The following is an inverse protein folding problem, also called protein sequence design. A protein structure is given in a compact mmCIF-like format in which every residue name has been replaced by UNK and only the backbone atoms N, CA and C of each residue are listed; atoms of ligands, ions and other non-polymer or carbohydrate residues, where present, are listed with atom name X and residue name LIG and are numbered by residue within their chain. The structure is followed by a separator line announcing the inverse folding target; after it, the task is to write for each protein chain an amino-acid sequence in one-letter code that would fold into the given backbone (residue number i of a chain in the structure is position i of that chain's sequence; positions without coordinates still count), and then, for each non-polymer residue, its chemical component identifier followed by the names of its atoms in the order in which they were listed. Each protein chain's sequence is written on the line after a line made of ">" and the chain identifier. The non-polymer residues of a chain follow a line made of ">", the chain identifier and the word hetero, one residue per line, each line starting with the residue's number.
data_IF_312971707300
#
_entry.id   IF_312971707300
#
_cell.length_a   1.000
_cell.length_b   1.000
_cell.length_c   1.000
_cell.angle_alpha   90.00
_cell.angle_beta   90.00
_cell.angle_gamma   90.00
#
_symmetry.space_group_name_H-M   'P 1'
#
loop_
_entity.id
_entity.type
_entity.pdbx_description
1 polymer ?
#
# COMPACT_ATOMS: atom_id res chain seq x y z
N UNK A 1 -5.24 -22.16 -19.95
CA UNK A 1 -4.66 -20.86 -19.12
C UNK A 1 -5.44 -19.83 -20.17
N UNK A 2 -6.06 -18.83 -19.29
CA UNK A 2 -6.29 -17.66 -19.72
C UNK A 2 -4.80 -16.95 -19.99
N UNK A 3 -5.07 -16.01 -21.36
CA UNK A 3 -3.91 -15.02 -21.27
C UNK A 3 -4.24 -13.55 -21.14
N UNK A 4 -3.27 -13.14 -20.02
CA UNK A 4 -3.90 -12.05 -19.34
C UNK A 4 -2.32 -10.68 -19.26
N UNK A 5 -2.97 -10.06 -19.89
CA UNK A 5 -2.24 -8.74 -19.69
C UNK A 5 -2.39 -7.56 -18.57
N UNK A 6 -1.67 -7.52 -17.33
CA UNK A 6 -1.73 -6.42 -16.59
C UNK A 6 -0.60 -5.12 -16.79
N UNK A 7 -1.33 -4.00 -17.14
CA UNK A 7 -0.80 -2.98 -17.19
C UNK A 7 -0.01 -2.33 -15.82
N UNK A 8 1.07 -1.60 -15.35
CA UNK A 8 1.30 -1.58 -14.52
C UNK A 8 2.66 0.14 -14.93
N UNK A 9 2.88 0.83 -13.92
CA UNK A 9 3.36 1.56 -13.87
C UNK A 9 5.01 1.69 -13.93
N UNK A 10 5.36 0.96 -12.87
CA UNK A 10 6.78 0.69 -12.70
C UNK A 10 6.62 -0.61 -11.56
N UNK A 11 7.97 -1.11 -12.19
CA UNK A 11 8.48 -2.89 -11.48
C UNK A 11 8.55 -2.56 -9.77
N UNK A 12 8.00 -3.18 -8.85
CA UNK A 12 7.70 -2.96 -7.37
C UNK A 12 8.19 -4.23 -6.80
N UNK A 13 9.24 -4.21 -5.86
CA UNK A 13 9.71 -5.76 -5.50
C UNK A 13 8.33 -6.52 -4.32
N UNK A 14 7.48 -5.39 -3.88
CA UNK A 14 6.47 -6.12 -3.29
C UNK A 14 5.12 -6.44 -4.11
N UNK A 15 5.09 -6.50 -5.54
CA UNK A 15 4.21 -7.02 -6.25
C UNK A 15 4.38 -8.03 -6.59
N UNK A 16 6.29 -8.37 -7.40
CA UNK A 16 6.81 -9.61 -7.99
C UNK A 16 6.37 -11.12 -7.22
N UNK A 17 6.29 -11.16 -6.37
CA UNK A 17 5.48 -12.27 -5.28
C UNK A 17 4.00 -12.55 -5.88
N UNK A 18 3.18 -11.28 -5.67
CA UNK A 18 1.88 -11.48 -6.41
C UNK A 18 1.61 -11.99 -7.95
N UNK A 19 2.88 -11.76 -8.80
CA UNK A 19 2.56 -11.60 -9.81
C UNK A 19 3.41 -13.35 -10.51
N UNK A 20 4.43 -13.58 -9.44
CA UNK A 20 4.55 -14.73 -9.25
C UNK A 20 3.87 -15.76 -9.14
N UNK A 21 3.04 -15.69 -8.15
CA UNK A 21 1.98 -16.33 -7.74
C UNK A 21 0.50 -16.53 -8.77
N UNK A 22 0.43 -15.24 -9.10
CA UNK A 22 -1.05 -15.08 -10.06
C UNK A 22 -0.23 -15.81 -11.30
N UNK A 23 0.69 -16.55 -12.00
CA UNK A 23 1.90 -16.63 -12.99
C UNK A 23 1.41 -18.13 -12.98
N UNK A 24 1.30 -18.76 -11.84
CA UNK A 24 1.18 -20.30 -11.44
C UNK A 24 -0.53 -20.72 -12.28
N UNK A 25 -1.20 -19.44 -12.10
CA UNK A 25 -3.17 -20.04 -12.36
C UNK A 25 -3.34 -19.41 -13.62
N UNK A 26 -2.41 -18.16 -14.32
CA UNK A 26 -2.90 -17.98 -15.83
C UNK A 26 -2.07 -17.11 -16.63
N UNK A 27 -1.81 -17.27 -18.19
CA UNK A 27 -0.69 -16.98 -18.57
C UNK A 27 -0.58 -15.30 -18.62
N UNK A 28 0.33 -14.72 -17.57
CA UNK A 28 0.54 -13.35 -17.24
C UNK A 28 1.87 -12.69 -18.05
N UNK A 29 1.85 -11.70 -18.69
CA UNK A 29 2.18 -11.12 -19.22
C UNK A 29 2.19 -9.43 -18.39
N UNK A 30 2.81 -8.70 -17.86
CA UNK A 30 2.90 -7.77 -17.26
C UNK A 30 3.63 -6.74 -18.10
N UNK A 31 3.08 -5.50 -18.41
CA UNK A 31 3.70 -4.71 -19.19
C UNK A 31 3.87 -3.47 -18.23
N UNK A 32 4.94 -2.78 -17.80
CA UNK A 32 5.80 -1.80 -17.37
C UNK A 32 5.47 -0.54 -17.92
N UNK A 33 5.25 0.55 -17.68
CA UNK A 33 5.55 1.89 -18.43
C UNK A 33 6.81 2.11 -18.52
N UNK A 34 7.42 1.76 -17.99
CA UNK A 34 8.96 2.27 -17.52
C UNK A 34 9.85 1.91 -16.75
N UNK A 35 11.29 1.22 -16.67
CA UNK A 35 12.05 0.36 -16.64
C UNK A 35 12.85 0.89 -15.42
N UNK A 36 12.83 2.43 -14.86
CA UNK A 36 13.19 3.49 -13.81
C UNK A 36 12.31 3.96 -13.42
N UNK A 37 12.24 4.21 -12.31
CA UNK A 37 11.79 5.71 -11.51
C UNK A 37 12.88 6.23 -10.93
N UNK A 38 12.72 7.29 -11.24
CA UNK A 38 13.55 8.53 -10.25
C UNK A 38 13.71 8.79 -8.94
N UNK A 39 12.55 7.93 -8.68
CA UNK A 39 12.47 8.66 -6.89
C UNK A 39 12.46 6.87 -5.72
N UNK A 40 12.88 5.94 -6.36
CA UNK A 40 13.10 4.51 -5.99
C UNK A 40 14.51 4.46 -5.90
N UNK A 41 14.71 3.95 -5.12
CA UNK A 41 16.32 4.38 -4.57
C UNK A 41 16.75 2.19 -5.56
N UNK A 42 17.77 2.61 -6.18
CA UNK A 42 17.80 1.48 -7.28
C UNK A 42 18.86 -0.05 -6.61
N UNK A 43 18.52 0.29 -5.08
CA UNK A 43 19.02 -1.26 -4.29
C UNK A 43 17.66 -1.87 -3.87
N UNK A 44 16.43 -1.28 -4.49
CA UNK A 44 15.17 -2.37 -4.26
C UNK A 44 15.05 -2.91 -5.54
N UNK A 45 15.66 -3.12 -6.48
CA UNK A 45 15.40 -4.33 -7.87
C UNK A 45 16.43 -4.78 -7.97
N UNK A 46 17.11 -5.34 -6.89
CA UNK A 46 18.32 -6.47 -6.31
C UNK A 46 17.65 -7.71 -7.29
N UNK A 47 17.89 -8.16 -8.20
CA UNK A 47 17.42 -10.04 -8.34
C UNK A 47 16.42 -10.48 -7.73
N UNK A 48 15.19 -10.69 -8.47
CA UNK A 48 13.85 -11.09 -8.26
C UNK A 48 13.38 -12.00 -9.70
N UNK A 49 13.52 -13.33 -8.79
CA UNK A 49 13.11 -14.22 -9.68
C UNK A 49 11.47 -13.77 -10.35
N UNK A 50 11.43 -13.78 -11.60
CA UNK A 50 10.28 -13.88 -12.01
C UNK A 50 9.64 -14.98 -12.86
N UNK A 51 8.19 -15.26 -12.86
CA UNK A 51 7.67 -16.54 -13.40
C UNK A 51 6.37 -16.10 -14.63
N UNK A 52 6.62 -14.52 -14.96
CA UNK A 52 5.70 -14.07 -15.82
C UNK A 52 6.43 -13.38 -16.76
N UNK A 53 6.17 -13.37 -17.75
CA UNK A 53 6.29 -12.71 -19.09
C UNK A 53 6.48 -10.89 -18.67
N UNK A 54 7.45 -10.09 -18.49
CA UNK A 54 7.68 -8.66 -18.74
C UNK A 54 8.28 -8.25 -19.99
N UNK A 55 7.44 -6.86 -20.32
CA UNK A 55 7.38 -6.47 -21.34
C UNK A 55 7.77 -4.41 -20.31
N UNK A 56 8.88 -3.49 -20.87
CA UNK A 56 8.31 -2.20 -21.24
C UNK A 56 8.50 -2.03 -21.97
N UNK A 57 7.09 -0.34 -21.71
CA UNK A 57 6.98 0.49 -23.17
C UNK A 57 8.05 1.70 -23.19
N UNK A 58 9.00 1.66 -22.17
CA UNK A 58 9.75 3.10 -22.13
C UNK A 58 9.59 4.38 -23.38
N UNK A 59 8.78 5.00 -22.50
CA UNK A 59 8.36 6.15 -23.52
C UNK A 59 9.28 7.64 -24.04
N UNK A 60 8.60 8.49 -24.26
CA UNK A 60 8.79 9.47 -23.68
C UNK A 60 8.86 10.66 -22.90
N UNK A 61 9.46 11.14 -21.77
CA UNK A 61 9.31 11.57 -20.63
C UNK A 61 8.52 13.09 -20.80
N UNK A 62 7.08 13.25 -20.31
CA UNK A 62 6.55 14.52 -20.84
C UNK A 62 5.85 14.94 -19.73
N UNK A 63 7.02 15.28 -18.18
CA UNK A 63 6.46 15.95 -17.13
C UNK A 63 6.43 15.29 -16.00
N UNK A 64 6.91 15.47 -14.77
CA UNK A 64 6.84 14.88 -13.44
C UNK A 64 6.97 13.35 -13.39
N UNK A 65 6.43 12.19 -13.17
CA UNK A 65 6.32 11.22 -13.41
C UNK A 65 5.50 10.40 -14.72
N UNK A 66 5.23 11.45 -15.80
CA UNK A 66 4.38 11.00 -16.81
C UNK A 66 5.45 10.49 -17.76
N UNK A 67 4.55 9.58 -18.88
CA UNK A 67 5.28 9.05 -20.17
C UNK A 67 4.64 8.74 -21.30
N UNK A 68 4.91 9.00 -22.19
CA UNK A 68 4.21 9.08 -23.35
C UNK A 68 5.02 7.68 -24.36
N UNK A 69 3.88 6.70 -24.88
CA UNK A 69 3.96 5.88 -25.93
C UNK A 69 3.05 5.15 -26.28
N UNK A 70 2.92 5.55 -27.44
CA UNK A 70 2.01 5.09 -28.56
C UNK A 70 1.68 3.35 -28.85
N UNK A 71 2.90 2.87 -28.64
CA UNK A 71 2.81 1.25 -28.93
C UNK A 71 2.26 0.93 -27.38
N UNK A 72 1.08 1.41 -26.75
CA UNK A 72 0.62 0.51 -25.75
C UNK A 72 -0.86 0.28 -26.39
N UNK A 73 -0.97 0.88 -27.59
CA UNK A 73 -1.99 0.71 -28.34
C UNK A 73 -1.81 -0.65 -29.22
N UNK A 74 -0.78 -1.08 -29.44
CA UNK A 74 -0.63 -2.10 -29.66
C UNK A 74 -0.81 -3.64 -29.18
N UNK A 75 0.02 -3.27 -27.94
CA UNK A 75 -0.52 -4.00 -26.74
C UNK A 75 -1.77 -4.60 -26.10
N UNK A 76 -2.92 -3.08 -26.29
CA UNK A 76 -4.23 -3.39 -26.48
C UNK A 76 -4.69 -4.16 -27.52
N UNK A 77 -4.45 -4.35 -28.50
CA UNK A 77 -4.67 -4.52 -30.00
C UNK A 77 -4.46 -6.48 -29.96
N UNK A 78 -3.45 -7.00 -29.35
CA UNK A 78 -3.13 -8.04 -29.00
C UNK A 78 -4.20 -9.09 -28.54
N UNK A 79 -4.30 -10.51 -28.70
CA UNK A 79 -5.32 -11.10 -28.20
C UNK A 79 -4.75 -11.60 -26.81
N UNK A 80 -5.10 -10.85 -25.72
CA UNK A 80 -5.69 -11.52 -24.67
C UNK A 80 -7.17 -11.39 -23.92
N UNK A 81 -6.95 -12.39 -23.10
CA UNK A 81 -8.57 -12.93 -22.77
C UNK A 81 -8.73 -11.36 -21.38
N UNK A 82 -8.06 -11.06 -21.00
CA UNK A 82 -7.96 -10.18 -19.85
C UNK A 82 -7.28 -9.18 -19.97
N UNK A 83 -7.64 -7.89 -19.87
CA UNK A 83 -6.66 -6.56 -19.34
C UNK A 83 -7.04 -6.22 -18.66
N UNK A 84 -5.91 -6.29 -17.54
CA UNK A 84 -5.74 -5.49 -16.29
C UNK A 84 -5.17 -3.73 -16.07
N UNK A 85 -5.61 -2.78 -15.54
CA UNK A 85 -5.45 -1.97 -15.76
C UNK A 85 -4.93 -1.11 -14.49
N UNK A 86 -3.54 -1.31 -14.19
CA UNK A 86 -3.16 -1.34 -12.88
C UNK A 86 -3.21 0.62 -12.37
N UNK A 87 -3.06 1.08 -12.95
CA UNK A 87 -3.39 2.80 -12.79
C UNK A 87 -3.69 3.36 -13.61
N UNK A 88 -4.81 4.45 -12.98
CA UNK A 88 -5.66 4.84 -14.25
C UNK A 88 -4.78 6.56 -14.21
N UNK A 89 -4.28 7.17 -13.58
CA UNK A 89 -3.67 8.12 -12.93
C UNK A 89 -2.27 8.77 -14.18
N UNK A 90 -1.64 7.73 -14.72
CA UNK A 90 -1.02 7.80 -15.88
C UNK A 90 -1.62 8.21 -17.32
N UNK A 91 -0.37 9.19 -17.87
CA UNK A 91 -1.16 9.17 -19.49
C UNK A 91 -1.11 8.07 -20.37
N UNK A 92 -0.26 7.21 -20.23
CA UNK A 92 -0.29 5.83 -21.21
C UNK A 92 -1.21 4.98 -21.02
N UNK A 93 -1.93 4.83 -19.33
CA UNK A 93 -2.69 3.62 -19.17
C UNK A 93 -4.16 4.72 -19.41
N UNK A 94 -4.36 6.40 -19.01
CA UNK A 94 -5.18 7.14 -19.62
C UNK A 94 -5.90 6.77 -21.02
N UNK A 95 -4.64 6.90 -21.85
CA UNK A 95 -4.69 6.85 -23.86
C UNK A 95 -5.46 5.15 -23.82
N UNK A 96 -4.72 3.86 -22.64
CA UNK A 96 -5.43 2.94 -23.29
C UNK A 96 -6.63 2.74 -22.94
N UNK A 97 -7.20 3.55 -22.12
CA UNK A 97 -8.47 2.90 -21.37
C UNK A 97 -9.32 4.30 -22.67
N UNK A 98 -9.07 5.40 -23.17
CA UNK A 98 -9.83 5.68 -23.87
C UNK A 98 -9.94 4.71 -25.10
N UNK A 99 -8.90 4.39 -25.61
CA UNK A 99 -9.06 3.71 -27.11
C UNK A 99 -9.62 2.41 -26.47
N UNK A 100 -9.32 1.40 -25.54
CA UNK A 100 -10.21 0.88 -25.52
C UNK A 100 -12.04 0.99 -25.72
N UNK A 101 -12.09 1.51 -24.83
CA UNK A 101 -13.72 2.07 -24.60
C UNK A 101 -13.87 2.45 -26.38
N UNK A 102 -13.27 3.35 -27.20
CA UNK A 102 -13.29 3.41 -28.41
C UNK A 102 -14.29 2.44 -29.04
N UNK A 103 -13.12 1.23 -29.02
CA UNK A 103 -13.42 -0.37 -29.99
C UNK A 103 -13.91 -1.26 -29.05
N UNK A 104 -14.54 -0.66 -28.15
CA UNK A 104 -15.46 -1.15 -27.17
C UNK A 104 -15.15 -2.66 -26.49
N UNK A 105 -13.65 -2.57 -26.25
CA UNK A 105 -12.63 -3.68 -25.75
C UNK A 105 -12.88 -4.12 -23.99
N UNK A 106 -13.54 -4.71 -23.89
CA UNK A 106 -13.31 -5.55 -21.72
C UNK A 106 -11.94 -4.83 -21.31
N UNK A 107 -12.45 -4.37 -20.52
CA UNK A 107 -10.77 -4.43 -19.57
C UNK A 107 -11.38 -4.21 -17.84
N UNK A 108 -10.29 -4.45 -17.14
CA UNK A 108 -10.51 -4.17 -15.79
C UNK A 108 -9.49 -3.18 -14.74
N UNK A 109 -10.43 -2.84 -14.18
CA UNK A 109 -9.23 -1.73 -13.22
C UNK A 109 -8.65 -2.10 -12.08
N UNK A 110 -7.82 -1.92 -11.55
CA UNK A 110 -7.15 -2.59 -10.58
C UNK A 110 -7.24 -1.05 -9.36
N UNK A 111 -7.14 -0.91 -8.76
CA UNK A 111 -6.80 0.01 -7.59
C UNK A 111 -6.37 -0.48 -6.10
N UNK A 112 -5.55 -0.11 -5.66
CA UNK A 112 -4.43 0.09 -4.65
C UNK A 112 -4.81 0.45 -2.95
N UNK A 113 -5.88 1.03 -3.29
CA UNK A 113 -6.70 1.20 -1.92
C UNK A 113 -7.80 2.43 -2.05
N UNK A 114 -8.02 3.04 -1.37
CA UNK A 114 -8.86 3.90 -1.13
C UNK A 114 -9.22 5.00 -2.32
N UNK A 115 -10.04 5.25 -2.79
CA UNK A 115 -10.05 6.52 -3.71
C UNK A 115 -10.47 7.84 -3.31
N UNK A 116 -9.73 8.90 -2.96
CA UNK A 116 -10.19 9.87 -2.55
C UNK A 116 -11.06 10.71 -3.71
N UNK A 117 -12.59 11.11 -3.48
CA UNK A 117 -13.34 11.66 -4.30
C UNK A 117 -14.10 13.20 -3.86
N UNK A 118 -13.47 13.33 -2.43
CA UNK A 118 -14.03 14.36 -2.01
C UNK A 118 -14.28 15.84 -2.20
N UNK A 119 -13.20 15.85 -3.04
CA UNK A 119 -13.06 17.42 -3.91
C UNK A 119 -13.74 17.38 -4.79
N UNK A 120 -14.79 18.61 -5.02
CA UNK A 120 -15.66 19.13 -6.82
C UNK A 120 -14.37 19.82 -7.18
N UNK A 121 -13.41 18.73 -7.98
CA UNK A 121 -12.52 19.53 -9.21
C UNK A 121 -11.96 19.18 -10.07
N UNK A 122 -12.04 19.68 -11.31
CA UNK A 122 -11.65 19.07 -12.21
C UNK A 122 -11.04 17.82 -12.59
N UNK A 123 -9.93 18.08 -11.60
CA UNK A 123 -9.05 16.60 -11.24
C UNK A 123 -9.84 15.18 -10.88
N UNK A 124 -10.39 15.71 -10.42
CA UNK A 124 -12.14 14.42 -9.46
C UNK A 124 -13.14 14.45 -10.48
N UNK A 125 -13.80 15.54 -11.51
CA UNK A 125 -14.33 14.88 -12.58
C UNK A 125 -13.58 13.90 -13.59
N UNK A 126 -12.55 14.18 -13.82
CA UNK A 126 -11.47 13.54 -14.89
C UNK A 126 -10.78 12.22 -14.16
N UNK A 127 -10.94 12.13 -12.60
CA UNK A 127 -10.49 10.40 -12.35
C UNK A 127 -12.13 9.98 -12.56
N UNK A 128 -13.02 10.09 -11.97
CA UNK A 128 -14.63 9.64 -12.32
C UNK A 128 -14.80 9.62 -13.32
N UNK A 129 -13.99 10.00 -14.30
CA UNK A 129 -14.74 9.69 -16.19
C UNK A 129 -13.46 8.97 -16.25
N UNK A 130 -12.49 8.36 -16.25
CA UNK A 130 -11.39 7.44 -16.11
C UNK A 130 -11.87 6.18 -15.68
N UNK A 131 -12.45 6.26 -14.57
CA UNK A 131 -12.73 5.16 -13.55
C UNK A 131 -14.29 4.58 -14.28
N UNK A 132 -14.80 5.19 -14.90
CA UNK A 132 -16.45 4.83 -15.24
C UNK A 132 -16.07 3.49 -16.54
N UNK A 133 -16.60 3.11 -16.80
CA UNK A 133 -16.50 1.99 -18.09
C UNK A 133 -15.59 0.92 -17.95
N UNK A 134 -15.19 0.23 -16.78
CA UNK A 134 -14.21 -0.89 -16.94
C UNK A 134 -15.48 -1.73 -16.69
N UNK A 135 -15.25 -2.93 -17.21
CA UNK A 135 -16.13 -4.34 -17.01
C UNK A 135 -16.03 -4.79 -15.37
N UNK A 136 -15.16 -4.48 -14.76
CA UNK A 136 -15.20 -4.94 -13.73
C UNK A 136 -13.80 -4.05 -12.77
N UNK A 137 -14.09 -4.62 -11.09
CA UNK A 137 -13.11 -3.66 -10.74
C UNK A 137 -12.57 -4.14 -9.48
N UNK A 138 -11.05 -4.34 -9.15
CA UNK A 138 -10.14 -4.99 -8.33
C UNK A 138 -10.51 -3.79 -7.25
N UNK A 139 -10.43 -3.81 -6.03
CA UNK A 139 -10.10 -3.26 -5.23
C UNK A 139 -9.08 -3.47 -4.16
N UNK A 140 -8.02 -3.24 -3.62
CA UNK A 140 -7.68 -3.28 -1.94
C UNK A 140 -8.46 -3.36 -0.78
N UNK A 141 -8.87 -3.81 -0.40
CA UNK A 141 -9.80 -3.95 0.99
C UNK A 141 -11.32 -3.06 0.81
N UNK A 142 -12.00 -3.51 1.84
CA UNK A 142 -13.60 -3.08 1.90
C UNK A 142 -13.52 -2.00 2.01
N UNK A 143 -13.03 -0.77 2.52
CA UNK A 143 -12.85 0.10 2.56
C UNK A 143 -12.46 1.21 0.85
N UNK A 144 -11.66 0.71 0.69
CA UNK A 144 -11.65 1.30 -0.93
C UNK A 144 -13.35 0.31 -1.95
N UNK A 145 -13.22 -0.51 -1.33
CA UNK A 145 -14.76 -0.79 -1.84
C UNK A 145 -16.22 -0.10 -1.53
N UNK A 146 -16.15 0.24 -0.73
CA UNK A 146 -17.32 0.86 -0.05
C UNK A 146 -17.30 2.43 -0.68
N UNK A 147 -16.11 3.04 -0.31
CA UNK A 147 -15.76 4.25 -1.28
C UNK A 147 -16.14 4.27 -2.88
N UNK A 148 -15.46 3.27 -3.61
CA UNK A 148 -15.96 3.22 -4.91
C UNK A 148 -17.56 3.00 -5.29
N UNK A 149 -18.23 2.04 -4.54
CA UNK A 149 -18.91 1.91 -4.43
C UNK A 149 -20.77 2.83 -4.52
N UNK A 150 -19.93 4.14 -4.02
CA UNK A 150 -20.63 5.55 -3.99
C UNK A 150 -20.81 6.00 -5.87
N UNK A 151 -20.28 5.87 -6.30
CA UNK A 151 -19.74 6.16 -8.18
C UNK A 151 -20.35 4.74 -8.79
N UNK A 152 -19.96 3.55 -9.01
CA UNK A 152 -19.80 2.23 -9.74
C UNK A 152 -20.84 1.35 -9.15
N UNK A 153 -21.64 0.53 -9.70
CA UNK A 153 -22.18 -0.44 -9.06
C UNK A 153 -21.47 -1.63 -8.52
N UNK A 154 -21.99 -1.83 -7.19
CA UNK A 154 -21.08 -2.50 -6.19
C UNK A 154 -20.98 -4.02 -7.15
N UNK A 155 -22.01 -4.67 -7.51
CA UNK A 155 -21.49 -6.12 -8.34
C UNK A 155 -20.51 -6.21 -9.50
N UNK A 156 -19.84 -4.61 -9.92
CA UNK A 156 -18.72 -4.98 -10.76
C UNK A 156 -17.38 -4.91 -9.78
N UNK A 157 -17.50 -4.78 -8.07
CA UNK A 157 -16.40 -4.33 -7.80
C UNK A 157 -16.48 -5.32 -6.68
N UNK A 158 -15.10 -6.00 -6.47
CA UNK A 158 -14.35 -7.16 -5.86
C UNK A 158 -13.41 -6.52 -5.25
N UNK A 159 -13.40 -6.75 -3.75
CA UNK A 159 -12.32 -6.42 -2.82
C UNK A 159 -11.63 -7.59 -2.93
N UNK A 160 -10.55 -7.00 -2.93
CA UNK A 160 -9.05 -8.16 -2.56
C UNK A 160 -8.12 -7.73 -1.10
N UNK A 161 -7.85 -8.85 -0.58
CA UNK A 161 -6.99 -8.42 0.88
C UNK A 161 -5.41 -8.41 0.24
N UNK A 162 -5.38 -6.85 0.18
CA UNK A 162 -3.86 -6.46 -0.20
C UNK A 162 -2.95 -6.58 0.72
N UNK A 163 -1.58 -7.50 0.06
CA UNK A 163 -0.43 -7.86 0.80
C UNK A 163 0.03 -7.96 0.11
N UNK A 164 1.99 -8.20 0.64
CA UNK A 164 3.15 -8.29 0.68
C UNK A 164 3.90 -9.62 0.53
N UNK A 165 2.82 -10.10 1.62
CA UNK A 165 3.10 -11.44 2.36
C UNK A 165 2.70 -12.22 2.00
N UNK A 166 3.40 -13.58 2.16
CA UNK A 166 2.76 -14.83 1.76
C UNK A 166 1.85 -15.44 2.90
N UNK A 167 1.30 -16.83 3.42
CA UNK A 167 0.98 -17.67 4.43
C UNK A 167 2.68 -17.71 5.33
N UNK A 168 3.51 -18.76 4.37
CA UNK A 168 4.68 -18.68 5.21
C UNK A 168 5.38 -17.34 5.43
N UNK A 169 5.45 -16.60 5.15
CA UNK A 169 6.15 -15.08 5.58
C UNK A 169 5.34 -14.94 6.93
N UNK A 170 3.92 -14.81 6.88
CA UNK A 170 3.30 -14.72 8.46
C UNK A 170 3.75 -15.52 9.72
N UNK A 171 3.96 -16.82 9.30
CA UNK A 171 3.84 -17.93 9.96
C UNK A 171 5.52 -17.60 10.43
N UNK A 172 6.47 -17.39 10.09
CA UNK A 172 7.79 -17.02 10.14
C UNK A 172 7.80 -15.80 10.70
N UNK A 173 7.00 -14.86 10.57
CA UNK A 173 7.21 -12.91 11.06
C UNK A 173 6.67 -13.63 12.59
N UNK A 174 5.54 -14.44 12.75
CA UNK A 174 4.54 -14.73 14.02
C UNK A 174 6.01 -15.21 15.46
N UNK A 175 6.83 -15.25 14.97
CA UNK A 175 7.92 -16.43 15.58
C UNK A 175 9.01 -15.05 16.45
N UNK A 176 8.63 -13.98 15.24
CA UNK A 176 9.05 -12.49 16.43
C UNK A 176 8.38 -11.74 17.29
N UNK A 177 7.26 -12.25 17.83
CA UNK A 177 6.02 -11.49 18.75
C UNK A 177 6.49 -11.69 19.84
N UNK A 178 7.82 -13.12 20.62
CA UNK A 178 8.35 -13.10 21.44
C UNK A 178 9.21 -12.08 22.27
N UNK A 179 9.45 -11.21 21.35
CA UNK A 179 11.17 -10.51 21.40
C UNK A 179 10.13 -9.16 22.56
N UNK A 180 11.03 -9.00 23.93
CA UNK A 180 11.31 -7.71 24.50
C UNK A 180 10.86 -6.65 23.75
N UNK A 181 9.47 -6.11 24.08
CA UNK A 181 9.13 -4.65 23.72
C UNK A 181 9.59 -3.46 24.39
N UNK A 182 9.92 -2.66 23.61
CA UNK A 182 10.43 -1.13 24.06
C UNK A 182 10.39 -0.39 23.04
N UNK A 183 9.99 1.18 23.63
CA UNK A 183 9.80 2.26 22.78
C UNK A 183 8.29 2.61 21.50
N UNK A 184 8.24 3.51 20.77
CA UNK A 184 7.28 3.43 19.41
C UNK A 184 8.23 3.41 18.51
N UNK A 185 7.83 2.59 17.28
CA UNK A 185 8.10 2.67 15.65
C UNK A 185 7.35 3.26 15.15
N UNK A 186 7.79 4.43 13.83
CA UNK A 186 7.26 4.92 12.94
C UNK A 186 8.01 4.72 11.84
N UNK A 187 7.04 4.20 10.39
CA UNK A 187 8.07 3.86 9.35
C UNK A 187 6.99 4.51 7.74
N UNK A 188 7.76 4.92 7.40
CA UNK A 188 7.70 5.86 6.00
C UNK A 188 8.61 6.62 5.70
N UNK A 189 8.18 7.17 4.58
CA UNK A 189 8.86 8.44 3.76
C UNK A 189 8.21 9.91 4.65
N UNK A 190 9.45 10.70 4.11
CA UNK A 190 9.10 12.09 4.44
C UNK A 190 8.12 12.70 3.59
N UNK A 191 7.07 12.51 3.52
CA UNK A 191 6.07 13.08 2.60
C UNK A 191 4.86 13.58 3.57
N UNK A 192 4.09 14.83 3.02
CA UNK A 192 3.33 15.14 3.89
C UNK A 192 2.22 14.57 4.18
N UNK A 193 1.63 13.72 2.64
CA UNK A 193 0.47 12.86 3.40
C UNK A 193 0.98 11.54 4.65
N UNK A 194 2.03 11.47 4.51
CA UNK A 194 2.35 10.30 5.85
C UNK A 194 2.45 10.87 6.90
N UNK A 195 2.09 12.14 7.23
CA UNK A 195 1.99 13.03 8.58
C UNK A 195 3.13 12.37 9.62
N UNK A 196 4.36 12.13 9.21
CA UNK A 196 5.36 11.61 10.12
C UNK A 196 5.61 12.93 11.23
N UNK A 197 5.39 14.02 11.02
CA UNK A 197 5.41 15.73 11.67
C UNK A 197 4.56 15.62 12.96
N UNK A 198 2.81 14.98 12.56
CA UNK A 198 1.92 14.85 13.46
C UNK A 198 2.92 13.94 14.57
N UNK A 199 3.47 13.07 14.33
CA UNK A 199 3.78 11.54 15.37
C UNK A 199 5.52 12.28 15.82
N UNK A 200 5.90 13.71 15.22
CA UNK A 200 7.17 13.99 15.92
C UNK A 200 6.79 15.24 16.80
N UNK A 201 5.57 15.69 16.68
CA UNK A 201 4.75 16.75 17.67
C UNK A 201 4.66 15.51 18.91
N UNK A 202 3.81 14.43 18.61
CA UNK A 202 3.28 13.63 19.70
C UNK A 202 4.82 13.12 20.63
N UNK A 203 5.51 12.93 19.58
CA UNK A 203 6.75 12.66 20.20
C UNK A 203 7.81 13.34 21.56
N UNK A 204 7.31 14.56 21.05
CA UNK A 204 8.20 16.00 21.66
C UNK A 204 7.16 15.83 23.02
N UNK A 205 6.16 15.75 23.11
CA UNK A 205 5.14 15.53 24.14
C UNK A 205 5.51 14.32 25.47
N UNK A 206 5.99 13.26 24.73
CA UNK A 206 5.97 11.86 25.23
C UNK A 206 7.33 12.12 25.65
N UNK A 207 8.47 12.32 25.98
CA UNK A 207 9.76 12.61 26.66
C UNK A 207 10.06 11.61 27.36
N UNK A 208 9.58 10.79 28.02
CA UNK A 208 9.63 9.63 28.42
C UNK A 208 9.76 8.23 27.84
N UNK A 209 9.01 8.16 26.58
CA UNK A 209 8.97 6.92 25.38
C UNK A 209 10.28 7.55 24.36
N UNK A 210 11.05 6.54 24.22
CA UNK A 210 11.63 6.43 22.87
C UNK A 210 10.75 6.08 21.67
N UNK A 211 11.37 7.06 20.68
CA UNK A 211 10.59 7.32 19.54
C UNK A 211 11.50 7.04 18.28
N UNK A 212 11.32 5.55 17.48
CA UNK A 212 11.74 5.64 16.41
C UNK A 212 11.56 5.92 14.92
N UNK A 213 11.98 6.78 14.35
CA UNK A 213 11.40 7.09 12.43
C UNK A 213 12.67 6.21 11.82
N UNK A 214 11.91 5.36 10.65
CA UNK A 214 12.96 4.86 10.31
C UNK A 214 12.42 5.18 8.64
N UNK A 215 13.37 4.80 7.41
CA UNK A 215 12.83 5.24 5.89
C UNK A 215 12.67 6.80 5.55
N UNK A 216 13.12 7.52 6.39
CA UNK A 216 12.68 8.85 6.07
C UNK A 216 13.73 9.09 4.51
N UNK A 217 14.69 8.40 3.94
CA UNK A 217 15.65 7.82 2.69
C UNK A 217 16.18 9.27 2.43
N UNK A 218 16.41 9.76 1.29
CA UNK A 218 16.98 10.63 1.22
C UNK A 218 16.85 12.24 2.11
N UNK A 219 15.21 11.99 2.02
CA UNK A 219 15.02 13.28 2.92
C UNK A 219 15.28 13.21 4.66
N UNK A 220 15.89 12.57 5.21
CA UNK A 220 16.67 12.30 6.34
C UNK A 220 16.98 13.83 7.25
N UNK A 221 17.37 14.32 6.61
CA UNK A 221 18.69 15.59 6.36
C UNK A 221 17.45 16.84 6.93
N UNK A 222 16.60 16.76 5.80
CA UNK A 222 15.48 18.06 5.77
C UNK A 222 14.59 17.67 6.64
N UNK A 223 13.78 16.87 6.76
CA UNK A 223 12.90 15.74 7.82
C UNK A 223 13.51 16.24 9.56
N UNK A 224 15.02 15.95 9.42
CA UNK A 224 15.48 16.39 10.85
C UNK A 224 15.48 17.72 11.31
N UNK A 225 16.18 18.54 10.42
CA UNK A 225 16.02 19.87 10.71
C UNK A 225 14.49 20.47 10.31
N UNK A 226 13.70 20.28 9.54
CA UNK A 226 12.21 21.04 10.02
C UNK A 226 11.64 20.69 10.98
N UNK A 227 11.84 19.27 11.56
CA UNK A 227 11.17 18.77 12.68
C UNK A 227 12.06 18.96 14.17
N UNK A 228 13.21 19.69 14.28
CA UNK A 228 13.89 19.74 15.18
C UNK A 228 14.42 19.07 15.62
N UNK A 229 14.34 17.59 15.11
CA UNK A 229 14.56 16.47 16.07
C UNK A 229 15.62 15.90 16.79
N UNK A 230 16.91 16.52 16.56
CA UNK A 230 18.07 16.49 17.07
C UNK A 230 17.98 17.40 18.60
N UNK A 231 17.13 17.88 18.88
CA UNK A 231 17.12 18.67 20.26
C UNK A 231 16.10 17.59 20.88
N UNK A 232 15.76 16.33 20.76
CA UNK A 232 15.12 15.57 21.31
C UNK A 232 15.66 14.31 21.87
N UNK A 233 16.05 14.18 22.85
CA UNK A 233 17.15 12.69 23.44
C UNK A 233 16.11 11.51 23.09
N UNK A 234 14.60 11.79 22.79
CA UNK A 234 13.79 10.58 23.13
C UNK A 234 13.49 10.19 21.52
N UNK A 235 13.74 11.10 20.67
CA UNK A 235 13.65 11.00 19.22
C UNK A 235 14.84 10.19 18.40
N UNK A 236 14.71 9.27 17.83
CA UNK A 236 15.67 8.28 16.88
C UNK A 236 15.02 8.04 15.22
N UNK A 237 16.30 9.05 14.61
CA UNK A 237 15.91 8.97 12.83
C UNK A 237 16.61 7.99 12.28
N UNK A 238 16.26 7.00 11.28
CA UNK A 238 16.91 5.77 10.61
C UNK A 238 16.48 5.39 9.60
N UNK A 239 17.53 6.63 8.68
CA UNK A 239 16.93 6.88 6.96
C UNK A 239 16.29 5.75 6.60
N UNK A 240 17.29 4.15 6.45
CA UNK A 240 16.95 2.91 6.16
C UNK A 240 17.21 2.00 6.69
N UNK A 241 16.52 1.02 7.02
CA UNK A 241 17.00 -0.60 7.38
C UNK A 241 15.99 -1.61 5.94
N UNK A 242 17.32 -2.41 5.97
CA UNK A 242 17.52 -4.23 5.21
C UNK A 242 16.15 -4.60 6.22
N UNK A 243 15.34 -5.43 4.94
CA UNK A 243 13.67 -5.91 5.40
C UNK A 243 14.28 -6.84 7.06
N UNK A 244 15.00 -7.27 6.94
CA UNK A 244 15.08 -8.39 7.98
C UNK A 244 15.11 -7.32 9.19
N UNK A 245 15.63 -6.16 9.53
CA UNK A 245 15.87 -5.46 10.08
C UNK A 245 14.64 -4.56 10.66
N UNK A 246 14.26 -4.16 9.65
CA UNK A 246 12.84 -3.67 10.06
C UNK A 246 12.07 -4.19 10.59
N UNK A 247 12.01 -5.60 10.26
CA UNK A 247 11.22 -6.96 10.75
C UNK A 247 11.12 -7.32 12.34
N UNK A 248 12.82 -7.44 12.43
CA UNK A 248 12.73 -6.97 13.94
C UNK A 248 12.73 -5.67 14.72
N UNK A 249 12.72 -4.82 13.89
CA UNK A 249 12.54 -3.70 14.71
C UNK A 249 10.67 -3.69 14.98
N UNK A 250 9.93 -4.06 14.28
CA UNK A 250 8.68 -4.62 14.74
C UNK A 250 8.44 -5.06 15.51
N UNK A 251 9.65 -6.52 15.75
CA UNK A 251 8.95 -7.40 17.00
C UNK A 251 9.38 -6.23 18.39
N UNK A 252 10.21 -5.64 18.38
CA UNK A 252 11.04 -4.81 19.35
C UNK A 252 10.16 -3.73 19.70
N UNK A 253 9.10 -2.99 19.10
CA UNK A 253 8.56 -2.37 19.01
C UNK A 253 7.20 -2.35 20.05
N UNK A 254 6.89 -1.82 20.97
CA UNK A 254 5.70 -1.88 21.79
C UNK A 254 4.28 -1.38 21.15
N UNK A 255 3.93 -0.27 20.33
CA UNK A 255 3.42 -0.03 19.23
C UNK A 255 3.95 0.50 18.18
N UNK A 256 3.64 0.22 17.15
CA UNK A 256 3.78 0.76 15.63
C UNK A 256 2.26 1.82 15.70
N UNK A 257 2.97 3.33 14.72
CA UNK A 257 2.46 4.47 14.60
C UNK A 257 2.59 4.44 13.63
N UNK A 258 1.16 5.10 12.68
CA UNK A 258 0.81 4.90 11.52
C UNK A 258 0.23 6.28 11.29
N UNK A 259 0.50 7.87 11.50
CA UNK A 259 -0.03 8.65 11.55
C UNK A 259 -0.30 9.45 10.14
N UNK A 260 -0.69 8.53 8.74
CA UNK A 260 -0.96 9.05 7.82
C UNK A 260 -2.33 10.22 7.79
N UNK A 261 -2.19 10.79 6.60
CA UNK A 261 -3.00 12.14 6.27
C UNK A 261 -3.97 11.15 5.44
N UNK A 262 -3.01 10.44 4.34
CA UNK A 262 -3.51 9.64 3.26
C UNK A 262 -3.16 8.61 2.99
N UNK A 263 -3.05 7.48 3.57
CA UNK A 263 -2.71 6.09 2.58
C UNK A 263 -3.99 5.71 2.26
N UNK A 264 -3.48 5.32 1.10
CA UNK A 264 -4.06 4.09 0.02
C UNK A 264 -4.41 2.91 0.21
N UNK A 265 -3.21 2.25 1.07
CA UNK A 265 -3.14 0.97 1.93
C UNK A 265 -2.25 1.48 2.91
N UNK A 266 -1.09 0.76 2.99
CA UNK A 266 -0.09 1.23 3.77
C UNK A 266 0.73 -0.69 4.49
N UNK A 267 1.15 -0.92 3.69
CA UNK A 267 1.29 -2.77 4.05
C UNK A 267 2.70 -2.84 5.02
N UNK A 268 3.00 -1.49 5.83
CA UNK A 268 3.45 -1.58 7.03
C UNK A 268 2.61 -1.80 8.17
N UNK A 269 1.18 -1.71 7.83
CA UNK A 269 0.20 -2.65 8.40
C UNK A 269 0.11 -3.75 8.42
N UNK A 270 0.06 -4.60 7.45
CA UNK A 270 0.30 -6.05 7.06
C UNK A 270 1.50 -6.57 7.61
N UNK A 271 2.54 -5.82 7.60
CA UNK A 271 4.09 -6.39 7.96
C UNK A 271 4.08 -6.35 9.38
N UNK A 272 3.47 -5.37 10.19
CA UNK A 272 3.76 -5.00 11.78
C UNK A 272 2.58 -6.42 12.44
N UNK A 273 1.24 -6.18 11.67
CA UNK A 273 0.54 -7.41 12.42
C UNK A 273 0.59 -8.40 12.29
N UNK A 274 1.43 -9.50 10.72
CA UNK A 274 2.09 -10.43 10.85
C UNK A 274 3.14 -10.94 12.12
N UNK A 275 3.40 -9.96 12.60
CA UNK A 275 4.19 -10.15 14.39
C UNK A 275 3.86 -10.07 15.22
N UNK A 276 2.30 -9.71 14.91
CA UNK A 276 1.54 -9.43 16.71
C UNK A 276 1.91 -8.39 17.27
N UNK A 277 2.66 -7.23 16.38
CA UNK A 277 3.24 -5.71 17.05
C UNK A 277 1.87 -4.83 17.19
N UNK A 278 1.65 -4.29 18.39
CA UNK A 278 0.65 -3.34 18.38
C UNK A 278 0.15 -2.19 17.31
N UNK A 279 -0.64 -1.87 16.94
CA UNK A 279 -0.95 -0.74 16.16
C UNK A 279 -1.96 0.38 16.58
N UNK A 280 -1.11 1.41 16.84
CA UNK A 280 -2.02 2.97 16.67
C UNK A 280 -2.31 3.79 15.26
N UNK A 281 -2.83 3.87 14.09
CA UNK A 281 -2.85 4.37 13.26
C UNK A 281 -4.55 5.17 13.26
N UNK A 282 -3.86 6.34 11.86
CA UNK A 282 -5.15 7.45 11.88
C UNK A 282 -6.39 6.53 10.75
N UNK A 283 -7.60 7.02 10.37
CA UNK A 283 -8.48 6.54 9.66
C UNK A 283 -8.10 7.07 8.23
N UNK A 284 -6.72 7.67 8.05
CA UNK A 284 -6.76 7.91 6.57
C UNK A 284 -5.61 6.40 5.97
N UNK A 285 -5.88 5.47 7.15
CA UNK A 285 -4.96 4.43 6.39
C UNK A 285 -5.88 3.23 6.22
N UNK A 286 -5.71 3.49 4.60
CA UNK A 286 -6.78 2.30 4.70
C UNK A 286 -6.59 0.66 4.87
N UNK A 287 -4.97 0.26 4.98
CA UNK A 287 -5.12 -1.21 6.00
C UNK A 287 -5.35 -1.23 7.47
N UNK A 288 -4.87 -0.07 8.31
CA UNK A 288 -5.24 0.12 9.31
C UNK A 288 -6.66 0.19 9.42
N UNK A 289 -8.01 0.69 8.53
CA UNK A 289 -9.07 0.93 8.55
C UNK A 289 -9.92 -0.32 8.67
N UNK A 290 -9.19 -1.25 7.75
CA UNK A 290 -9.59 -2.86 7.54
C UNK A 290 -9.16 -3.97 8.24
N UNK A 291 -7.81 -3.75 9.15
CA UNK A 291 -8.13 -4.29 10.09
C UNK A 291 -8.24 -3.47 11.53
N UNK A 292 -8.54 -3.02 11.57
CA UNK A 292 -9.34 -2.42 12.80
C UNK A 292 -10.90 -1.86 13.26
N UNK A 293 -11.32 -1.68 12.22
CA UNK A 293 -12.68 -0.76 12.04
C UNK A 293 -13.81 -1.43 12.60
N UNK A 294 -13.76 -2.52 12.54
CA UNK A 294 -14.59 -4.00 12.36
C UNK A 294 -14.51 -4.45 14.04
N UNK A 295 -13.57 -4.01 14.88
CA UNK A 295 -13.11 -4.53 15.65
C UNK A 295 -13.29 -4.16 17.62
N UNK A 296 -12.77 -4.58 18.77
CA UNK A 296 -12.72 -3.74 19.46
C UNK A 296 -11.90 -2.81 19.58
N UNK A 297 -10.62 -3.15 18.70
CA UNK A 297 -9.23 -2.12 18.54
C UNK A 297 -9.18 -0.78 17.75
N UNK A 298 -10.73 -0.61 17.04
CA UNK A 298 -11.36 0.30 16.97
C UNK A 298 -11.12 1.75 17.17
N UNK A 299 -10.64 1.86 18.43
CA UNK A 299 -10.84 2.75 19.45
C UNK A 299 -8.74 3.00 19.31
N UNK A 300 -8.01 2.11 18.63
CA UNK A 300 -6.67 3.13 18.04
C UNK A 300 -6.60 3.59 16.51
N UNK A 301 -7.61 3.61 16.51
CA UNK A 301 -7.95 4.78 14.94
C UNK A 301 -7.92 5.93 15.55
N UNK A 302 -6.94 6.67 15.39
CA UNK A 302 -7.00 8.24 15.45
C UNK A 302 -7.34 9.13 14.32
N UNK A 303 -7.68 10.23 13.78
CA UNK A 303 -8.12 11.19 13.58
C UNK A 303 -7.22 12.16 12.90
N UNK A 304 -7.25 12.21 11.75
CA UNK A 304 -5.27 12.35 10.55
C UNK A 304 -5.81 14.06 11.18
N UNK A 305 -3.94 14.51 11.27
CA UNK A 305 -3.96 16.39 11.40
C UNK A 305 -4.15 16.13 13.46
N UNK A 306 -4.82 15.11 13.83
CA UNK A 306 -5.02 15.23 15.53
C UNK A 306 -3.82 14.96 16.31
N UNK A 307 -2.92 15.75 16.88
CA UNK A 307 -1.79 15.29 17.58
C UNK A 307 -2.66 14.99 18.51
N UNK A 308 -3.70 15.64 19.43
CA UNK A 308 -3.97 15.12 20.57
C UNK A 308 -4.75 13.81 21.08
N UNK A 309 -5.60 13.43 19.92
CA UNK A 309 -6.32 12.34 19.55
C UNK A 309 -5.07 10.76 19.21
N UNK A 310 -4.12 11.34 18.53
CA UNK A 310 -3.12 10.10 18.25
C UNK A 310 -2.32 10.25 20.03
N UNK A 311 -1.64 10.88 20.10
CA UNK A 311 -1.08 11.01 21.60
C UNK A 311 -2.18 10.74 22.63
N UNK A 312 -3.38 10.38 22.93
CA UNK A 312 -4.10 9.62 23.59
C UNK A 312 -4.35 7.97 23.01
N UNK A 313 -4.40 7.50 22.00
CA UNK A 313 -4.41 6.77 21.45
C UNK A 313 -3.50 5.86 21.76
N UNK A 314 -1.88 6.47 21.36
CA UNK A 314 -1.05 5.69 21.89
C UNK A 314 -0.34 5.85 23.06
N UNK A 315 -0.91 6.57 24.30
CA UNK A 315 -0.97 6.51 25.81
C UNK A 315 -2.02 4.83 25.82
N UNK A 316 -3.15 4.76 25.91
CA UNK A 316 -4.00 4.12 25.55
C UNK A 316 -3.88 2.71 25.31
N UNK A 317 -3.22 2.49 24.05
CA UNK A 317 -2.37 1.38 23.56
C UNK A 317 -1.08 0.69 24.60
N UNK A 318 -0.15 1.85 24.89
CA UNK A 318 0.71 1.29 25.77
C UNK A 318 0.51 0.92 27.33
N UNK A 319 -0.72 0.86 27.54
CA UNK A 319 -1.56 0.89 28.71
C UNK A 319 -2.33 -0.67 28.80
N UNK A 320 -2.48 -0.95 27.44
CA UNK A 320 -2.80 -2.32 27.47
C UNK A 320 -2.63 -3.34 27.09
N UNK A 321 -2.79 -4.71 27.87
CA UNK A 321 -1.75 -5.76 28.02
C UNK A 321 -2.08 -6.02 26.26
N UNK A 322 -0.60 -6.27 25.72
CA UNK A 322 -0.48 -6.61 24.49
C UNK A 322 -0.89 -7.90 23.72
N UNK A 323 -1.20 -8.74 24.50
CA UNK A 323 -0.93 -10.28 24.25
C UNK A 323 -2.16 -10.94 23.47
N UNK A 324 -3.33 -9.97 23.63
CA UNK A 324 -4.60 -10.28 22.86
C UNK A 324 -5.23 -9.56 22.04
N UNK A 325 -3.95 -8.19 21.82
CA UNK A 325 -4.04 -7.54 20.73
C UNK A 325 -3.56 -8.06 19.71
N UNK A 326 -2.23 -8.50 20.10
CA UNK A 326 -0.98 -8.79 19.26
C UNK A 326 -1.87 -10.36 18.72
N UNK A 327 -1.99 -11.08 18.87
CA UNK A 327 -2.56 -12.37 18.50
C UNK A 327 -4.09 -12.10 17.62
N UNK A 328 -5.11 -11.14 17.73
CA UNK A 328 -5.87 -10.75 17.31
C UNK A 328 -5.06 -10.36 15.60
N UNK A 329 -4.04 -9.16 15.62
CA UNK A 329 -3.26 -9.07 14.65
C UNK A 329 -2.68 -10.01 13.87
N UNK A 330 -2.56 -10.81 14.55
CA UNK A 330 -1.51 -12.01 13.70
C UNK A 330 -3.19 -13.12 13.15
N UNK A 331 -4.16 -13.23 14.04
CA UNK A 331 -5.08 -14.07 13.34
C UNK A 331 -5.64 -13.38 11.97
N UNK A 332 -5.36 -11.72 12.34
CA UNK A 332 -6.19 -10.72 11.06
C UNK A 332 -5.63 -10.95 9.79
N UNK A 333 -3.69 -11.14 10.35
CA UNK A 333 -2.76 -10.87 9.10
C UNK A 333 -2.94 -12.39 8.38
N UNK A 334 -3.09 -13.10 8.84
CA UNK A 334 -4.11 -14.75 7.79
C UNK A 334 -5.05 -14.46 6.92
N UNK A 335 -5.66 -13.34 7.16
CA UNK A 335 -6.78 -13.23 6.27
C UNK A 335 -6.44 -12.49 4.76
N UNK A 336 -5.14 -11.61 5.36
CA UNK A 336 -4.76 -10.67 3.71
C UNK A 336 -3.00 -11.09 3.39
N UNK A 337 -3.36 -12.20 2.87
CA UNK A 337 -1.99 -13.24 2.12
C UNK A 337 -1.88 -12.93 0.82
N UNK A 338 -1.07 -12.93 -0.23
CA UNK A 338 -0.89 -13.08 -1.18
C UNK A 338 -1.93 -13.90 -2.22
N UNK A 339 -1.32 -15.16 -1.40
CA UNK A 339 -2.11 -16.45 -1.81
C UNK A 339 -3.79 -15.98 -2.17
N UNK A 340 -4.64 -15.45 -1.05
CA UNK A 340 -5.80 -14.90 -1.17
C UNK A 340 -6.26 -13.69 -2.10
N UNK A 341 -5.13 -12.69 -2.28
CA UNK A 341 -4.86 -11.71 -3.21
C UNK A 341 -5.48 -12.51 -4.47
N UNK A 342 -4.09 -13.49 -4.91
CA UNK A 342 -4.54 -14.11 -6.36
C UNK A 342 -5.99 -14.78 -6.10
N UNK A 343 -6.24 -16.18 -5.27
CA UNK A 343 -7.98 -16.60 -5.55
C UNK A 343 -8.80 -15.34 -5.62
N UNK A 344 -8.49 -13.57 -5.00
CA UNK A 344 -9.70 -12.80 -5.48
C UNK A 344 -9.40 -12.37 -7.09
N UNK A 345 -8.02 -12.48 -7.70
CA UNK A 345 -7.83 -11.90 -9.06
C UNK A 345 -8.81 -13.17 -10.36
N UNK A 346 -8.39 -13.94 -9.76
CA UNK A 346 -8.87 -15.39 -10.27
C UNK A 346 -10.30 -15.31 -10.47
N UNK A 347 -10.97 -15.47 -9.45
CA UNK A 347 -12.27 -15.23 -9.50
C UNK A 347 -13.00 -14.39 -10.67
N UNK A 348 -12.36 -13.41 -10.54
CA UNK A 348 -12.77 -12.10 -11.86
C UNK A 348 -12.10 -12.55 -12.71
N UNK A 349 -11.10 -12.77 -13.15
CA UNK A 349 -10.12 -13.58 -14.66
C UNK A 349 -11.38 -14.40 -15.28
N UNK A 350 -11.46 -15.32 -14.31
CA UNK A 350 -12.38 -16.65 -14.76
C UNK A 350 -13.55 -16.32 -15.41
N UNK A 351 -14.11 -15.06 -14.89
CA UNK A 351 -15.70 -14.83 -15.71
C UNK A 351 -15.73 -14.58 -17.05
#
# INVERSE_FOLDING_TARGET
>A
MKEVLYISNVEVPYRNEFFNQLALKCNLTVLYEKSKSAERDEKWTKSIERKYNVEYLDGIHVGGDNYFNLKILQYVLRKYDVIIIGCYNSLVQSMAILFMRIIGKKYIVNLDGEIFLYEKSIKTTLKKFFLKGASHYLVAGDSAQKSLAQIIDNNKITSYPFSSLTQRDIDKNSELNNMKREGILVVGQYYDYKGLDVAVEVAKEMSDVEWTFVGTGRQTERFCEEQQTKKYKNIKVIPFLQKKELYESYGKCRVLVLPSRQECWGLVVNEAASIGTPIVATWGSGAAVDYLSDSQYRCFLAKPDDTQDLKKKVEDCLKQKSDEYSDFLVRKSKMYTIEKCVEKYMSVIEE
#
